data_IF_496786226217
#
_entry.id   IF_496786226217
#
_cell.length_a   1.000
_cell.length_b   1.000
_cell.length_c   1.000
_cell.angle_alpha   90.00
_cell.angle_beta   90.00
_cell.angle_gamma   90.00
#
_symmetry.space_group_name_H-M   'P 1'
#
loop_
_entity.id
_entity.type
_entity.pdbx_description
1 polymer ?
#
# COMPACT_ATOMS: atom_id res chain seq x y z
N UNK A 1 33.81 -59.62 18.45
CA UNK A 1 33.44 -58.85 19.28
C UNK A 1 32.77 -57.50 18.78
N UNK A 2 31.25 -56.73 18.96
CA UNK A 2 30.92 -55.63 18.58
C UNK A 2 32.11 -54.40 19.61
N UNK A 3 32.54 -54.11 18.83
CA UNK A 3 33.27 -52.50 20.27
C UNK A 3 31.84 -51.70 20.66
N UNK A 4 31.37 -52.52 22.16
CA UNK A 4 30.53 -51.47 22.54
C UNK A 4 31.35 -50.32 23.05
N UNK A 5 30.90 -49.08 22.13
CA UNK A 5 31.82 -47.53 22.82
C UNK A 5 31.30 -47.24 23.95
N UNK A 6 32.67 -47.06 24.67
CA UNK A 6 32.21 -46.58 26.25
C UNK A 6 30.74 -45.32 26.21
N UNK A 7 30.77 -44.99 27.75
CA UNK A 7 29.28 -44.30 28.07
C UNK A 7 30.86 -42.78 27.43
N UNK A 8 31.55 -42.77 28.01
CA UNK A 8 32.36 -41.61 27.65
C UNK A 8 32.71 -41.00 26.43
N UNK A 9 33.18 -41.82 25.28
CA UNK A 9 33.26 -41.50 24.26
C UNK A 9 31.72 -41.24 23.53
N UNK A 10 31.03 -41.65 23.66
CA UNK A 10 29.62 -41.23 23.53
C UNK A 10 29.08 -39.61 23.95
N UNK A 11 29.70 -39.58 25.25
CA UNK A 11 29.83 -38.31 25.82
C UNK A 11 30.06 -37.25 24.95
N UNK A 12 31.48 -37.46 24.57
CA UNK A 12 32.29 -36.34 24.05
C UNK A 12 32.46 -36.20 22.55
N UNK A 13 31.41 -37.47 21.94
CA UNK A 13 31.24 -37.28 20.39
C UNK A 13 30.27 -35.94 20.41
N UNK A 14 29.31 -36.00 21.26
CA UNK A 14 28.33 -35.57 21.76
C UNK A 14 27.85 -34.09 22.12
N UNK A 15 29.71 -33.63 22.81
CA UNK A 15 29.95 -32.80 23.06
C UNK A 15 30.55 -31.79 21.75
N UNK A 16 31.43 -32.60 20.97
CA UNK A 16 32.19 -31.80 19.77
C UNK A 16 30.94 -31.68 18.84
N UNK A 17 29.55 -32.33 18.58
CA UNK A 17 28.67 -32.35 17.64
C UNK A 17 27.78 -30.78 18.10
N UNK A 18 28.25 -31.31 19.37
CA UNK A 18 27.27 -29.53 20.38
C UNK A 18 27.58 -28.39 20.09
N UNK A 19 29.25 -28.21 20.06
CA UNK A 19 29.89 -27.29 19.93
C UNK A 19 30.29 -26.96 18.60
N UNK A 20 30.18 -27.81 17.52
CA UNK A 20 30.08 -27.44 16.22
C UNK A 20 28.51 -27.03 15.54
N UNK A 21 27.69 -27.30 16.58
CA UNK A 21 26.15 -26.91 16.17
C UNK A 21 26.19 -25.28 16.35
N UNK A 22 27.02 -24.93 18.05
CA UNK A 22 26.81 -24.10 18.29
C UNK A 22 27.39 -22.69 17.59
N UNK A 23 28.69 -22.79 16.92
CA UNK A 23 29.56 -22.13 16.30
C UNK A 23 28.62 -21.77 15.21
N UNK A 24 28.06 -22.82 14.02
CA UNK A 24 27.44 -23.03 12.79
C UNK A 24 25.74 -21.84 13.36
N UNK A 25 25.77 -22.09 14.40
CA UNK A 25 24.70 -21.14 14.71
C UNK A 25 24.78 -20.05 14.59
N UNK A 26 26.07 -19.67 15.45
CA UNK A 26 26.70 -18.44 15.51
C UNK A 26 26.89 -17.51 14.00
N UNK A 27 27.24 -18.12 13.30
CA UNK A 27 27.81 -18.25 12.40
C UNK A 27 26.92 -17.14 11.50
N UNK A 28 25.43 -18.42 11.13
CA UNK A 28 24.19 -17.76 10.46
C UNK A 28 23.68 -17.12 10.84
N UNK A 29 23.77 -16.66 12.22
CA UNK A 29 22.85 -15.90 12.80
C UNK A 29 23.68 -14.22 12.84
N UNK A 30 25.34 -14.55 12.37
CA UNK A 30 26.02 -13.46 11.94
C UNK A 30 25.62 -12.84 10.57
N UNK A 31 25.31 -14.15 9.68
CA UNK A 31 25.49 -14.11 8.31
C UNK A 31 23.59 -13.11 7.86
N UNK A 32 23.21 -13.80 8.96
CA UNK A 32 21.86 -13.24 8.73
C UNK A 32 21.20 -11.44 9.22
N UNK A 33 22.14 -11.30 10.00
CA UNK A 33 22.11 -9.72 10.63
C UNK A 33 22.60 -8.83 9.51
N UNK A 34 24.19 -9.54 9.22
CA UNK A 34 24.86 -8.99 8.29
C UNK A 34 24.05 -8.81 6.53
N UNK A 35 22.96 -9.49 6.43
CA UNK A 35 22.10 -9.45 5.06
C UNK A 35 21.18 -8.49 5.54
N UNK A 36 20.47 -8.87 7.09
CA UNK A 36 19.51 -7.82 7.02
C UNK A 36 19.93 -6.08 7.16
N UNK A 37 20.96 -5.92 7.62
CA UNK A 37 21.98 -4.60 7.36
C UNK A 37 21.97 -4.19 6.38
N UNK A 38 22.37 -4.72 5.55
CA UNK A 38 22.78 -5.19 3.88
C UNK A 38 21.25 -4.22 3.00
N UNK A 39 20.34 -4.94 3.38
CA UNK A 39 19.00 -5.23 2.38
C UNK A 39 18.36 -3.67 2.93
N UNK A 40 18.85 -3.14 4.50
CA UNK A 40 17.73 -2.16 5.17
C UNK A 40 18.78 -0.94 4.41
N UNK A 41 20.20 -0.81 4.39
CA UNK A 41 20.83 0.46 3.40
C UNK A 41 20.47 0.07 2.28
N UNK A 42 20.22 -0.67 1.34
CA UNK A 42 19.85 -0.80 -0.41
C UNK A 42 18.36 -0.21 -0.21
N UNK A 43 17.81 -0.37 0.33
CA UNK A 43 16.17 -0.12 0.70
C UNK A 43 16.45 1.70 1.22
N UNK A 44 17.03 1.74 1.91
CA UNK A 44 17.19 3.31 2.13
C UNK A 44 17.48 4.26 1.00
N UNK A 45 19.08 3.29 0.33
CA UNK A 45 19.14 4.38 -0.75
C UNK A 45 17.91 4.52 -2.04
N UNK A 46 17.52 3.19 -2.37
CA UNK A 46 16.74 3.18 -3.28
C UNK A 46 15.47 4.32 -2.99
N UNK A 47 14.68 4.33 -1.92
CA UNK A 47 14.01 5.28 -1.23
C UNK A 47 14.29 6.17 -1.55
N UNK A 48 15.66 6.78 -1.17
CA UNK A 48 16.22 7.86 -1.05
C UNK A 48 16.22 8.20 -2.24
N UNK A 49 16.88 7.62 -3.62
CA UNK A 49 16.58 8.03 -5.11
C UNK A 49 15.52 8.12 -5.75
N UNK A 50 14.39 7.36 -5.42
CA UNK A 50 13.05 7.66 -5.80
C UNK A 50 12.48 8.96 -5.24
N UNK A 51 12.87 9.33 -3.89
CA UNK A 51 12.18 10.42 -3.41
C UNK A 51 12.89 11.73 -4.13
N UNK A 52 13.98 11.49 -4.87
CA UNK A 52 15.32 12.88 -5.41
C UNK A 52 14.10 12.71 -6.88
N UNK A 53 14.08 11.53 -7.51
CA UNK A 53 13.37 11.46 -8.70
C UNK A 53 11.85 11.76 -8.92
N UNK A 54 11.20 12.01 -7.99
CA UNK A 54 10.00 12.45 -7.54
C UNK A 54 9.95 14.02 -7.53
N UNK A 55 10.65 14.65 -6.77
CA UNK A 55 11.57 15.84 -6.23
C UNK A 55 11.38 16.56 -7.96
N UNK A 56 12.64 16.14 -8.27
CA UNK A 56 13.21 16.53 -9.91
C UNK A 56 12.37 16.57 -11.17
N UNK A 57 10.96 15.68 -10.80
CA UNK A 57 10.06 16.13 -11.75
C UNK A 57 8.93 16.38 -11.79
N UNK A 58 9.08 16.90 -10.29
CA UNK A 58 7.67 17.77 -9.75
C UNK A 58 7.38 19.53 -10.94
N UNK A 59 6.00 19.51 -10.93
CA UNK A 59 5.91 20.83 -11.85
C UNK A 59 6.43 20.70 -13.25
N UNK A 60 7.40 19.87 -13.46
CA UNK A 60 7.76 19.74 -15.14
C UNK A 60 6.68 18.89 -15.73
N UNK A 61 6.27 19.51 -17.07
CA UNK A 61 5.84 18.78 -18.19
C UNK A 61 6.28 18.23 -18.74
N UNK A 62 6.34 16.78 -18.65
CA UNK A 62 7.61 16.13 -19.31
C UNK A 62 6.57 15.52 -20.53
N UNK A 63 7.15 15.54 -21.61
CA UNK A 63 6.25 14.86 -22.29
C UNK A 63 6.85 13.34 -22.64
N UNK A 64 7.06 12.78 -21.50
CA UNK A 64 7.56 11.66 -21.37
C UNK A 64 6.51 10.71 -20.61
N UNK A 65 6.77 9.08 -21.19
CA UNK A 65 6.44 8.08 -20.67
C UNK A 65 6.27 7.85 -18.86
N UNK A 66 7.69 8.24 -17.94
CA UNK A 66 7.41 8.59 -16.96
C UNK A 66 7.17 9.73 -16.35
N UNK A 67 6.22 9.85 -15.31
CA UNK A 67 5.84 11.21 -14.50
C UNK A 67 5.22 11.02 -13.18
N UNK A 68 5.03 12.08 -12.36
CA UNK A 68 4.17 12.08 -10.90
C UNK A 68 3.09 11.86 -11.03
N UNK A 69 2.57 11.02 -10.39
CA UNK A 69 0.82 10.51 -9.70
C UNK A 69 0.80 11.12 -8.33
N UNK A 70 0.04 11.89 -8.34
CA UNK A 70 -0.48 12.01 -6.76
C UNK A 70 -1.53 10.94 -6.53
N UNK A 71 -1.32 9.83 -5.72
CA UNK A 71 -1.95 8.67 -5.55
C UNK A 71 -3.14 8.38 -4.70
N UNK A 72 -4.02 8.73 -4.36
CA UNK A 72 -5.16 8.70 -3.33
C UNK A 72 -5.93 10.16 -3.38
N UNK A 73 -5.34 11.09 -4.58
CA UNK A 73 -5.92 12.40 -4.56
C UNK A 73 -7.70 12.06 -5.42
N UNK A 74 -8.47 12.85 -5.14
CA UNK A 74 -9.83 13.23 -5.52
C UNK A 74 -9.76 13.60 -7.07
N UNK A 75 -10.17 12.94 -8.25
CA UNK A 75 -10.16 14.27 -9.39
C UNK A 75 -11.44 14.98 -9.43
N UNK A 76 -11.53 16.16 -9.40
CA UNK A 76 -12.35 17.20 -9.13
C UNK A 76 -13.38 17.04 -10.71
N UNK A 77 -12.79 16.41 -12.11
CA UNK A 77 -13.36 16.83 -13.21
C UNK A 77 -15.18 15.72 -13.49
N UNK A 78 -14.79 14.76 -12.72
CA UNK A 78 -16.39 13.76 -12.89
C UNK A 78 -17.37 14.72 -12.32
N UNK A 79 -16.71 15.05 -10.83
CA UNK A 79 -18.05 16.10 -10.27
C UNK A 79 -18.36 17.31 -10.90
N UNK A 80 -17.65 18.04 -11.14
CA UNK A 80 -18.12 19.23 -12.11
C UNK A 80 -18.90 18.81 -13.52
N UNK A 81 -18.42 17.67 -14.03
CA UNK A 81 -19.24 17.46 -14.98
C UNK A 81 -20.43 16.72 -14.96
N UNK A 82 -20.56 15.63 -13.09
CA UNK A 82 -21.78 15.68 -12.90
C UNK A 82 -23.09 16.49 -12.78
N UNK A 83 -22.40 17.46 -12.09
CA UNK A 83 -23.05 18.95 -11.44
C UNK A 83 -23.34 19.77 -12.48
N UNK A 84 -22.59 19.89 -13.71
CA UNK A 84 -22.99 21.22 -14.59
C UNK A 84 -24.51 20.22 -15.51
N UNK A 85 -24.78 19.33 -15.32
CA UNK A 85 -26.02 18.60 -15.77
C UNK A 85 -27.13 18.53 -15.01
N UNK A 86 -26.55 18.76 -13.63
CA UNK A 86 -28.23 18.94 -13.06
C UNK A 86 -28.26 20.02 -12.20
N UNK A 87 -27.10 21.49 -11.97
CA UNK A 87 -27.35 22.25 -11.25
C UNK A 87 -27.01 23.68 -11.85
N UNK A 88 -26.83 23.85 -13.60
CA UNK A 88 -27.14 24.56 -14.32
C UNK A 88 -25.34 25.52 -13.63
N UNK A 89 -26.19 26.54 -13.68
CA UNK A 89 -25.49 28.22 -13.09
C UNK A 89 -24.53 27.67 -11.42
N UNK A 90 -25.20 26.74 -10.79
CA UNK A 90 -24.53 26.42 -9.39
C UNK A 90 -23.62 25.36 -9.34
N UNK A 91 -23.58 24.90 -10.94
CA UNK A 91 -22.67 23.64 -10.93
C UNK A 91 -21.25 23.43 -10.47
N UNK A 92 -20.44 24.56 -10.48
CA UNK A 92 -19.17 24.70 -9.94
C UNK A 92 -19.44 24.54 -8.41
N UNK A 93 -19.69 25.48 -7.38
CA UNK A 93 -20.04 25.42 -6.09
C UNK A 93 -20.54 24.11 -5.86
N UNK A 94 -21.53 23.71 -6.51
CA UNK A 94 -21.80 22.63 -5.87
C UNK A 94 -21.04 20.93 -6.64
N UNK A 95 -20.29 21.18 -7.11
CA UNK A 95 -19.08 20.28 -7.43
C UNK A 95 -18.09 20.63 -6.11
N UNK A 96 -17.74 21.52 -6.06
CA UNK A 96 -16.68 21.73 -5.04
C UNK A 96 -17.19 21.45 -3.40
N UNK A 97 -18.49 21.49 -3.68
CA UNK A 97 -18.76 21.52 -1.90
C UNK A 97 -19.31 19.67 -2.16
N UNK A 98 -19.66 19.14 -3.02
CA UNK A 98 -19.42 17.35 -3.14
C UNK A 98 -18.08 16.72 -3.27
N UNK A 99 -17.42 17.55 -3.89
CA UNK A 99 -15.97 16.93 -3.47
C UNK A 99 -15.28 17.17 -2.42
N UNK A 100 -15.67 18.10 -1.92
CA UNK A 100 -14.90 18.61 -0.36
C UNK A 100 -15.66 17.65 0.94
N UNK A 101 -17.09 17.09 0.21
CA UNK A 101 -17.67 16.35 1.05
C UNK A 101 -16.92 14.37 0.96
N UNK A 102 -16.80 14.45 -0.28
CA UNK A 102 -16.71 13.38 -0.35
C UNK A 102 -14.49 13.35 -0.14
N UNK A 103 -14.16 14.19 -0.43
CA UNK A 103 -12.38 14.45 0.45
C UNK A 103 -12.20 13.98 1.47
N UNK A 104 -13.25 14.86 2.33
CA UNK A 104 -13.60 14.50 4.07
C UNK A 104 -14.02 12.46 4.30
N UNK A 105 -14.76 12.27 3.76
CA UNK A 105 -15.01 11.14 3.70
C UNK A 105 -13.52 9.57 3.50
N UNK A 106 -12.97 10.00 2.72
CA UNK A 106 -11.81 9.40 2.01
C UNK A 106 -10.48 9.51 3.07
N UNK A 107 -10.77 10.96 3.70
CA UNK A 107 -9.97 10.76 4.83
C UNK A 107 -10.11 10.38 6.56
N UNK A 108 -11.46 9.83 6.48
CA UNK A 108 -11.76 9.72 7.67
C UNK A 108 -11.93 8.28 8.13
N UNK A 109 -10.92 7.84 8.81
CA UNK A 109 -9.92 6.37 8.88
C UNK A 109 -11.47 5.60 9.89
N UNK A 110 -12.56 5.81 10.35
CA UNK A 110 -14.05 5.64 10.78
C UNK A 110 -15.03 4.51 9.64
N UNK A 111 -14.53 5.35 8.34
CA UNK A 111 -14.94 4.51 7.24
C UNK A 111 -14.35 3.81 6.22
N UNK A 112 -14.69 2.46 6.53
CA UNK A 112 -13.95 1.13 6.04
C UNK A 112 -14.71 0.96 4.64
N UNK A 113 -15.29 1.27 3.66
CA UNK A 113 -16.02 0.53 3.21
C UNK A 113 -15.15 -0.95 1.63
N UNK A 114 -14.79 -1.60 2.77
CA UNK A 114 -14.37 -1.97 2.04
C UNK A 114 -14.51 -4.11 2.94
N UNK A 115 -14.51 -4.75 1.45
CA UNK A 115 -14.69 -5.89 2.42
C UNK A 115 -13.74 -7.55 1.45
N UNK A 116 -13.65 -7.98 2.68
CA UNK A 116 -12.84 -9.16 2.50
C UNK A 116 -13.38 -10.57 1.54
N UNK A 117 -12.81 -10.91 0.51
CA UNK A 117 -13.37 -11.82 -0.54
C UNK A 117 -12.34 -12.91 -0.93
N UNK A 118 -13.09 -14.03 -0.80
CA UNK A 118 -12.12 -15.41 -1.38
C UNK A 118 -11.97 -15.39 -2.75
N UNK A 119 -11.21 -15.06 -3.86
CA UNK A 119 -10.89 -15.19 -5.22
C UNK A 119 -9.88 -16.81 -5.19
N UNK A 120 -10.41 -17.83 -5.25
CA UNK A 120 -9.00 -19.38 -5.03
C UNK A 120 -9.07 -19.26 -4.13
N UNK A 121 -7.40 -19.81 -3.60
CA UNK A 121 -6.95 -19.61 -2.54
C UNK A 121 -6.80 -18.79 -1.87
N UNK A 122 -6.93 -16.99 -2.38
CA UNK A 122 -5.86 -15.91 -1.79
C UNK A 122 -7.59 -15.25 -1.54
N UNK A 123 -7.10 -14.18 -0.39
CA UNK A 123 -8.09 -13.31 0.13
C UNK A 123 -7.56 -11.79 -0.05
N UNK A 124 -9.00 -11.34 -1.47
CA UNK A 124 -8.45 -9.88 -1.57
C UNK A 124 -9.51 -8.58 -1.40
N UNK A 125 -8.56 -7.66 -0.61
CA UNK A 125 -9.65 -6.38 -0.59
C UNK A 125 -10.50 -5.78 -1.66
N UNK A 126 -11.57 -6.04 -1.61
CA UNK A 126 -12.22 -5.19 -2.87
C UNK A 126 -13.05 -3.94 -1.91
N UNK A 127 -13.86 -2.86 -3.08
CA UNK A 127 -14.79 -2.27 -2.50
C UNK A 127 -16.25 -3.19 -1.85
N UNK A 128 -17.03 -2.20 -1.06
CA UNK A 128 -18.19 -2.94 -0.32
C UNK A 128 -18.93 -2.20 -1.95
N UNK A 129 -19.69 -3.09 -2.09
CA UNK A 129 -20.70 -3.32 -3.40
C UNK A 129 -21.83 -2.45 -2.48
N UNK A 130 -21.95 -2.84 -1.32
CA UNK A 130 -23.82 -2.38 -0.12
C UNK A 130 -23.31 -1.26 0.43
N UNK A 131 -21.82 -0.41 0.56
CA UNK A 131 -21.48 0.55 1.53
C UNK A 131 -23.05 1.71 0.79
N UNK A 132 -23.61 1.84 1.82
CA UNK A 132 -24.77 3.05 1.60
C UNK A 132 -24.24 4.47 1.00
N UNK A 133 -23.06 4.82 1.40
CA UNK A 133 -22.43 5.96 0.82
C UNK A 133 -22.16 5.89 -0.50
N UNK A 134 -21.46 4.88 -1.08
CA UNK A 134 -21.38 4.56 -2.25
C UNK A 134 -21.92 4.39 -3.26
N UNK A 135 -23.62 3.67 -2.87
CA UNK A 135 -24.67 3.56 -3.95
C UNK A 135 -24.72 4.63 -3.89
N UNK A 136 -25.41 5.65 -2.74
CA UNK A 136 -26.24 6.64 -2.39
C UNK A 136 -25.08 7.64 -4.29
N UNK A 137 -23.83 7.47 -3.90
CA UNK A 137 -23.02 8.42 -4.96
C UNK A 137 -23.52 8.01 -6.59
N UNK A 138 -23.29 7.04 -6.74
CA UNK A 138 -23.18 6.31 -7.69
C UNK A 138 -24.87 6.23 -8.54
N UNK A 139 -25.78 6.36 -7.57
CA UNK A 139 -27.53 6.44 -8.05
C UNK A 139 -27.36 8.48 -8.26
N UNK A 140 -26.79 9.40 -7.35
CA UNK A 140 -27.15 10.28 -7.26
C UNK A 140 -26.16 10.91 -8.57
N UNK A 141 -24.74 10.63 -8.93
CA UNK A 141 -24.11 11.19 -9.80
C UNK A 141 -23.16 10.61 -11.05
N UNK A 142 -23.75 9.25 -10.79
CA UNK A 142 -23.64 8.40 -11.67
C UNK A 142 -22.02 7.48 -11.91
N UNK A 143 -21.52 6.64 -12.57
CA UNK A 143 -20.63 5.92 -12.70
C UNK A 143 -19.35 6.51 -12.60
N UNK A 144 -19.36 7.67 -13.25
CA UNK A 144 -18.08 9.10 -13.41
C UNK A 144 -17.23 9.07 -11.68
N UNK A 145 -18.17 9.76 -11.75
CA UNK A 145 -17.85 10.02 -10.31
C UNK A 145 -18.15 9.00 -8.89
N UNK A 146 -18.46 8.06 -9.01
CA UNK A 146 -17.95 6.65 -8.37
C UNK A 146 -16.73 6.53 -8.66
N UNK A 147 -16.11 6.11 -9.92
CA UNK A 147 -14.91 5.77 -10.16
C UNK A 147 -13.90 6.61 -9.76
N UNK A 148 -14.08 7.71 -9.74
CA UNK A 148 -13.08 8.93 -9.44
C UNK A 148 -13.02 8.24 -7.78
N UNK A 149 -13.92 8.70 -7.17
CA UNK A 149 -14.29 7.81 -5.36
C UNK A 149 -13.81 6.56 -5.22
N UNK A 150 -14.02 5.60 -5.86
CA UNK A 150 -13.32 4.13 -6.30
C UNK A 150 -12.08 3.97 -6.00
N UNK A 151 -11.33 4.62 -7.71
CA UNK A 151 -9.81 4.54 -7.45
C UNK A 151 -9.32 4.95 -6.24
N UNK A 152 -9.32 6.22 -6.00
CA UNK A 152 -9.19 7.34 -4.76
C UNK A 152 -9.16 6.49 -3.92
N UNK A 153 -9.97 5.59 -3.38
CA UNK A 153 -10.15 4.47 -1.96
C UNK A 153 -8.89 3.37 -1.98
N UNK A 154 -8.97 2.71 -3.46
CA UNK A 154 -8.32 1.70 -3.68
C UNK A 154 -6.70 2.18 -3.55
N UNK A 155 -6.53 3.69 -4.36
CA UNK A 155 -5.16 4.03 -4.53
C UNK A 155 -4.67 4.44 -2.90
N UNK A 156 -5.22 4.72 -2.05
CA UNK A 156 -5.09 4.95 -0.44
C UNK A 156 -5.24 3.97 0.27
N UNK A 157 -6.17 2.58 0.18
CA UNK A 157 -5.53 1.24 0.58
C UNK A 157 -4.63 0.68 0.02
N UNK A 158 -3.78 1.04 -0.83
CA UNK A 158 -2.59 0.27 -1.34
C UNK A 158 -1.46 1.28 -1.11
N UNK A 159 -1.33 2.49 -0.91
CA UNK A 159 -0.18 3.13 -0.74
C UNK A 159 -0.06 3.89 0.55
N UNK A 160 -1.37 3.94 1.35
CA UNK A 160 -1.63 4.91 2.84
C UNK A 160 -2.12 4.24 3.29
N UNK A 161 -2.80 2.77 3.68
CA UNK A 161 -3.79 3.00 4.16
C UNK A 161 -4.32 3.42 5.61
N UNK A 162 -3.48 3.49 6.79
CA UNK A 162 -3.24 4.21 7.57
C UNK A 162 -3.19 5.62 7.81
N UNK A 163 -2.39 6.43 6.96
CA UNK A 163 -2.34 7.73 6.65
C UNK A 163 -3.42 8.36 5.88
N UNK A 164 -3.95 7.77 5.22
CA UNK A 164 -4.97 8.04 4.11
C UNK A 164 -5.18 9.68 3.55
N UNK A 165 -3.96 10.25 3.33
CA UNK A 165 -3.50 11.43 2.31
C UNK A 165 -2.92 10.72 1.50
N UNK A 166 -3.21 11.79 0.57
CA UNK A 166 -2.27 11.34 -0.80
C UNK A 166 -0.83 11.63 -1.06
N UNK A 167 -0.56 10.13 -1.57
CA UNK A 167 1.12 10.62 -1.59
C UNK A 167 1.56 10.53 -3.30
N UNK A 168 2.79 11.23 -3.64
CA UNK A 168 2.91 11.27 -4.71
C UNK A 168 3.87 10.06 -5.51
N UNK A 169 4.05 9.51 -6.22
CA UNK A 169 4.59 8.02 -6.65
C UNK A 169 4.97 8.79 -8.42
N UNK A 170 5.71 7.37 -8.74
CA UNK A 170 5.91 7.74 -10.14
C UNK A 170 5.37 6.97 -11.24
#
# INVERSE_FOLDING_TARGET
MKHVESKEDLETESMEISMEIIENLEYLKGMHTALKAKEQNSNAELQEARKELINGLRGKRLQSHIGVKNIGNLDIKPFRYACKHKYGTEADVKAIELFSKWDSYLRNPEWNPYKMVKVGEEEQVLLDDEDEKLKDLKNEYGNKVYGAVATALLEIKEYNPSGRYPVQEL
#
